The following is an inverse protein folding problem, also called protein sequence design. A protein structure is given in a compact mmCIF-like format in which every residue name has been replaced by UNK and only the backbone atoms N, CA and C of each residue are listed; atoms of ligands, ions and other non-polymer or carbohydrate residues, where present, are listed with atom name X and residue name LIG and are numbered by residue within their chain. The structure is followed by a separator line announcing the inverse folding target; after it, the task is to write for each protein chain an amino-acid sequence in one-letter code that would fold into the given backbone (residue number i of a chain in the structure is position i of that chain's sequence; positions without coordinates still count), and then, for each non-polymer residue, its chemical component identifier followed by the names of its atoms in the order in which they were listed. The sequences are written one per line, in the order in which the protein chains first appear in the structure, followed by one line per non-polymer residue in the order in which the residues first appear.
data_IF_179034854930
#
_entry.id   IF_179034854930
#
_cell.length_a   1.000
_cell.length_b   1.000
_cell.length_c   1.000
_cell.angle_alpha   90.00
_cell.angle_beta   90.00
_cell.angle_gamma   90.00
#
_symmetry.space_group_name_H-M   'P 1'
#
loop_
_entity.id
_entity.type
_entity.pdbx_description
1 polymer ?
#
# COMPACT_ATOMS: atom_id res chain seq x y z
N UNK A 1 -71.57 48.59 -34.09
CA UNK A 1 -71.08 47.42 -33.68
C UNK A 1 -70.49 46.31 -33.43
N UNK A 2 -69.79 45.71 -34.44
CA UNK A 2 -69.35 44.60 -35.05
C UNK A 2 -67.50 44.34 -35.24
N UNK A 3 -66.95 45.62 -35.48
CA UNK A 3 -65.67 46.05 -35.69
C UNK A 3 -65.02 46.11 -34.72
N UNK A 4 -65.54 46.06 -33.45
CA UNK A 4 -64.59 46.17 -32.42
C UNK A 4 -64.37 44.83 -31.37
N UNK A 5 -65.69 43.65 -31.86
CA UNK A 5 -65.33 42.42 -31.30
C UNK A 5 -64.26 41.93 -31.60
N UNK A 6 -64.20 42.02 -33.05
CA UNK A 6 -62.83 40.84 -33.86
C UNK A 6 -61.25 41.06 -33.41
N UNK A 7 -61.19 42.34 -33.07
CA UNK A 7 -59.87 43.35 -32.65
C UNK A 7 -59.46 42.56 -31.12
N UNK A 8 -60.52 42.42 -30.50
CA UNK A 8 -60.36 41.90 -29.01
C UNK A 8 -59.42 40.30 -29.09
N UNK A 9 -60.47 39.47 -29.88
CA UNK A 9 -60.09 37.82 -30.06
C UNK A 9 -58.65 37.98 -30.49
N UNK A 10 -58.07 38.40 -31.34
CA UNK A 10 -56.60 38.41 -31.80
C UNK A 10 -55.99 38.66 -30.90
N UNK A 11 -56.14 39.96 -29.93
CA UNK A 11 -55.19 39.90 -29.09
C UNK A 11 -55.03 39.02 -27.91
N UNK A 12 -55.79 38.64 -27.34
CA UNK A 12 -55.72 37.43 -26.69
C UNK A 12 -55.29 35.75 -27.21
N UNK A 13 -55.43 35.71 -28.42
CA UNK A 13 -55.42 33.93 -29.25
C UNK A 13 -53.20 34.72 -29.25
N UNK A 14 -52.49 36.04 -29.46
CA UNK A 14 -51.46 36.56 -29.90
C UNK A 14 -50.58 36.50 -28.04
N UNK A 15 -51.39 36.32 -26.87
CA UNK A 15 -50.76 36.33 -25.74
C UNK A 15 -50.79 35.24 -25.12
N UNK A 16 -51.53 34.07 -25.66
CA UNK A 16 -51.64 32.43 -25.28
C UNK A 16 -51.04 32.16 -26.09
N UNK A 17 -50.28 32.65 -27.13
CA UNK A 17 -49.31 31.76 -27.88
C UNK A 17 -47.61 32.21 -27.52
N UNK A 18 -47.65 33.35 -27.03
CA UNK A 18 -46.56 34.39 -26.29
C UNK A 18 -46.41 33.34 -25.19
N UNK A 19 -47.10 33.51 -23.92
CA UNK A 19 -46.95 32.43 -22.84
C UNK A 19 -46.94 30.69 -23.06
N UNK A 20 -47.06 30.47 -24.20
CA UNK A 20 -46.88 29.00 -24.37
C UNK A 20 -45.30 29.25 -25.43
N UNK A 21 -45.02 29.84 -26.18
CA UNK A 21 -43.77 30.00 -26.11
C UNK A 21 -42.80 30.23 -25.63
N UNK A 22 -42.87 30.96 -24.29
CA UNK A 22 -42.28 31.23 -23.54
C UNK A 22 -42.38 29.73 -22.41
N UNK A 23 -43.20 29.30 -22.64
CA UNK A 23 -43.23 28.03 -20.88
C UNK A 23 -42.26 26.76 -21.54
N UNK A 24 -42.77 26.53 -22.65
CA UNK A 24 -41.82 25.92 -24.36
C UNK A 24 -40.88 26.00 -24.05
N UNK A 25 -40.12 27.26 -24.15
CA UNK A 25 -38.56 27.72 -23.98
C UNK A 25 -37.93 27.42 -22.70
N UNK A 26 -38.92 27.67 -21.78
CA UNK A 26 -37.99 27.72 -20.58
C UNK A 26 -38.06 25.57 -19.61
N UNK A 27 -38.83 25.48 -20.62
CA UNK A 27 -38.59 23.69 -20.63
C UNK A 27 -37.36 23.24 -21.73
N UNK A 28 -37.53 23.95 -22.30
CA UNK A 28 -35.99 23.09 -23.22
C UNK A 28 -34.59 23.95 -23.11
N UNK A 29 -34.87 24.87 -21.17
CA UNK A 29 -33.21 25.45 -21.23
C UNK A 29 -33.37 24.65 -20.21
N UNK A 30 -34.36 23.54 -19.27
CA UNK A 30 -34.31 22.73 -18.39
C UNK A 30 -33.85 21.30 -18.61
N UNK A 31 -33.81 21.30 -20.07
CA UNK A 31 -32.92 19.62 -20.57
C UNK A 31 -31.27 19.55 -21.30
N UNK A 32 -30.87 21.11 -21.28
CA UNK A 32 -29.83 21.16 -21.93
C UNK A 32 -29.03 20.10 -20.65
N UNK A 33 -28.11 19.21 -21.30
CA UNK A 33 -27.15 18.30 -20.24
C UNK A 33 -26.34 19.02 -19.84
N UNK A 34 -26.18 19.33 -18.01
CA UNK A 34 -25.18 19.85 -17.61
C UNK A 34 -23.94 19.71 -18.54
N UNK A 35 -23.46 20.61 -18.51
CA UNK A 35 -21.62 20.50 -18.99
C UNK A 35 -21.25 19.74 -17.62
N UNK A 36 -20.39 18.55 -18.44
CA UNK A 36 -20.61 17.32 -17.71
C UNK A 36 -18.75 17.88 -16.88
N UNK A 37 -19.19 18.54 -15.35
CA UNK A 37 -18.04 18.82 -14.79
C UNK A 37 -16.75 18.19 -14.61
N UNK A 38 -15.57 19.13 -15.26
CA UNK A 38 -14.47 18.43 -15.65
C UNK A 38 -13.94 17.13 -14.43
N UNK A 39 -13.14 16.31 -14.74
CA UNK A 39 -12.75 15.03 -13.41
C UNK A 39 -12.14 15.53 -12.74
N UNK A 40 -12.42 15.22 -11.58
CA UNK A 40 -11.19 15.62 -10.11
C UNK A 40 -10.25 14.36 -10.96
N UNK A 41 -8.77 14.71 -10.96
CA UNK A 41 -7.95 14.39 -10.58
C UNK A 41 -6.88 14.01 -10.24
N UNK A 42 -6.92 12.33 -9.84
CA UNK A 42 -5.52 11.99 -8.85
C UNK A 42 -4.49 11.52 -9.82
N UNK A 43 -2.88 11.95 -9.58
CA UNK A 43 -2.04 12.40 -10.06
C UNK A 43 -1.15 11.17 -9.25
N UNK A 44 -0.11 10.41 -9.78
CA UNK A 44 0.94 9.89 -9.24
C UNK A 44 2.07 9.10 -10.42
N UNK A 45 2.98 8.69 -9.64
CA UNK A 45 3.88 7.71 -10.51
C UNK A 45 3.96 6.36 -9.91
N UNK A 46 3.98 5.71 -10.79
CA UNK A 46 3.63 4.39 -10.13
C UNK A 46 4.63 2.97 -10.89
N UNK A 47 5.32 2.37 -10.16
CA UNK A 47 5.96 1.18 -10.58
C UNK A 47 5.17 0.11 -11.87
N UNK A 48 5.12 0.33 -13.07
CA UNK A 48 4.36 -0.30 -13.65
C UNK A 48 5.46 -1.39 -14.32
N UNK A 49 7.12 -1.06 -14.68
CA UNK A 49 8.23 -1.41 -14.99
C UNK A 49 9.33 -1.06 -14.09
N UNK A 50 10.57 -2.30 -14.53
CA UNK A 50 11.37 -2.52 -13.25
C UNK A 50 10.97 -3.38 -12.02
N UNK A 51 11.83 -3.81 -11.34
CA UNK A 51 11.78 -4.33 -10.17
C UNK A 51 11.02 -4.44 -9.47
N UNK A 52 10.22 -3.13 -9.09
CA UNK A 52 9.01 -3.39 -7.94
C UNK A 52 7.44 -3.32 -9.00
N UNK A 53 7.81 -3.71 -9.95
CA UNK A 53 6.47 -3.93 -11.23
C UNK A 53 5.26 -4.63 -10.72
N UNK A 54 5.89 -5.56 -10.49
CA UNK A 54 4.92 -6.50 -9.65
C UNK A 54 3.51 -5.93 -8.88
N UNK A 55 4.30 -5.26 -7.60
CA UNK A 55 3.70 -4.70 -6.53
C UNK A 55 3.09 -3.42 -7.02
N UNK A 56 3.50 -2.20 -8.03
CA UNK A 56 2.86 -1.72 -8.53
C UNK A 56 2.02 -2.12 -9.10
N UNK A 57 1.89 -2.36 -10.22
CA UNK A 57 0.79 -3.14 -11.22
C UNK A 57 -0.55 -3.89 -10.34
N UNK A 58 -0.23 -4.39 -9.02
CA UNK A 58 -1.22 -4.74 -8.52
C UNK A 58 -2.06 -3.58 -7.22
N UNK A 59 -1.52 -2.23 -7.36
CA UNK A 59 -1.57 -1.89 -6.33
C UNK A 59 -2.81 -0.66 -7.63
N UNK A 60 -2.20 -0.68 -8.76
CA UNK A 60 -2.63 0.10 -10.17
C UNK A 60 -4.17 -0.20 -10.15
N UNK A 61 -4.16 -1.72 -10.40
CA UNK A 61 -5.58 -2.35 -10.54
C UNK A 61 -6.47 -1.93 -9.07
N UNK A 62 -5.97 -1.84 -7.94
CA UNK A 62 -7.09 -2.46 -6.64
C UNK A 62 -7.02 -0.59 -7.00
N UNK A 63 -6.70 0.36 -7.20
CA UNK A 63 -6.97 1.56 -7.62
C UNK A 63 -8.07 1.96 -8.71
N UNK A 64 -7.61 1.28 -9.48
CA UNK A 64 -8.51 1.58 -10.59
C UNK A 64 -9.90 1.00 -10.01
N UNK A 65 -9.95 -0.40 -9.65
CA UNK A 65 -11.33 -0.91 -8.99
C UNK A 65 -11.84 0.17 -7.88
N UNK A 66 -11.39 1.11 -7.06
CA UNK A 66 -11.76 1.95 -6.14
C UNK A 66 -12.34 3.46 -6.89
N UNK A 67 -11.55 4.09 -8.18
CA UNK A 67 -12.09 4.97 -8.64
C UNK A 67 -13.26 4.45 -9.60
N UNK A 68 -13.48 3.25 -9.94
CA UNK A 68 -14.55 2.57 -10.58
C UNK A 68 -15.92 2.53 -9.45
N UNK A 69 -15.71 2.09 -7.94
CA UNK A 69 -16.66 2.33 -7.36
C UNK A 69 -16.80 3.49 -6.91
N UNK A 70 -15.99 4.51 -6.97
CA UNK A 70 -16.71 5.76 -6.08
C UNK A 70 -17.26 6.61 -7.54
N UNK A 71 -16.96 6.37 -8.94
CA UNK A 71 -17.52 6.87 -9.78
C UNK A 71 -18.93 6.65 -10.03
N UNK A 72 -19.07 4.91 -9.84
CA UNK A 72 -20.40 4.36 -9.57
C UNK A 72 -21.26 5.30 -8.51
N UNK A 73 -20.59 5.64 -7.38
CA UNK A 73 -21.61 6.83 -6.34
C UNK A 73 -22.11 8.03 -7.14
N UNK A 74 -21.20 8.99 -7.76
CA UNK A 74 -21.39 10.05 -8.42
C UNK A 74 -20.24 10.86 -8.10
N UNK A 75 -18.87 10.07 -7.99
CA UNK A 75 -17.60 10.72 -8.42
C UNK A 75 -17.05 11.21 -6.44
N UNK A 76 -16.58 11.94 -6.82
CA UNK A 76 -15.79 13.17 -5.66
C UNK A 76 -16.51 14.13 -5.63
N UNK A 77 -17.28 15.38 -4.78
CA UNK A 77 -17.63 16.54 -4.92
C UNK A 77 -18.80 16.47 -6.32
N UNK A 78 -19.19 15.65 -6.50
CA UNK A 78 -19.86 15.32 -7.69
C UNK A 78 -19.05 15.37 -9.11
N UNK A 79 -17.81 15.07 -9.05
CA UNK A 79 -17.21 15.34 -10.26
C UNK A 79 -16.85 13.84 -10.52
N UNK A 80 -16.85 13.22 -11.28
CA UNK A 80 -16.07 11.87 -11.99
C UNK A 80 -14.64 11.79 -11.29
N UNK A 81 -13.70 10.92 -11.21
CA UNK A 81 -12.61 11.11 -10.53
C UNK A 81 -12.03 9.90 -11.71
N UNK A 82 -10.40 10.59 -12.32
CA UNK A 82 -9.59 10.08 -12.93
C UNK A 82 -8.47 10.07 -12.48
N UNK A 83 -7.85 8.61 -12.75
CA UNK A 83 -6.68 8.51 -12.29
C UNK A 83 -5.61 8.88 -13.07
N UNK A 84 -4.77 9.71 -13.36
CA UNK A 84 -3.43 10.14 -14.17
C UNK A 84 -2.10 9.39 -13.43
N UNK A 85 -1.83 8.89 -14.31
CA UNK A 85 -0.44 7.90 -13.36
C UNK A 85 0.46 7.54 -14.88
N UNK A 86 2.24 7.67 -14.11
CA UNK A 86 2.95 7.57 -15.42
C UNK A 86 3.92 6.40 -14.57
N UNK A 87 4.60 5.10 -15.45
CA UNK A 87 5.09 4.22 -14.96
C UNK A 87 6.90 5.44 -14.81
N UNK A 88 7.00 5.22 -13.58
CA UNK A 88 8.43 5.59 -12.56
C UNK A 88 9.39 4.57 -13.17
N UNK A 89 9.29 3.67 -13.49
CA UNK A 89 10.53 2.28 -13.69
C UNK A 89 11.34 1.96 -12.59
N UNK A 90 10.42 2.19 -11.25
CA UNK A 90 10.68 1.65 -10.07
C UNK A 90 12.50 2.63 -9.76
N UNK A 91 12.39 3.61 -10.24
CA UNK A 91 13.24 4.89 -10.71
C UNK A 91 12.91 6.08 -9.63
N UNK A 92 13.50 6.42 -8.61
CA UNK A 92 13.41 7.57 -7.54
C UNK A 92 13.91 8.67 -8.51
N UNK A 93 14.84 8.80 -9.13
CA UNK A 93 15.36 9.78 -10.25
C UNK A 93 14.26 9.89 -11.19
N UNK A 94 13.05 9.58 -11.62
CA UNK A 94 12.16 9.86 -12.51
C UNK A 94 11.18 10.89 -12.08
N UNK A 95 10.50 10.39 -10.81
CA UNK A 95 9.84 10.96 -9.99
C UNK A 95 9.52 12.75 -9.98
N UNK A 96 10.43 13.76 -9.61
CA UNK A 96 11.00 14.85 -10.15
C UNK A 96 10.14 15.31 -11.50
N UNK A 97 10.18 15.01 -12.24
CA UNK A 97 9.91 15.45 -13.64
C UNK A 97 8.72 14.93 -14.28
N UNK A 98 8.24 13.83 -13.27
CA UNK A 98 7.05 12.76 -13.54
C UNK A 98 5.70 13.90 -12.76
N UNK A 99 6.04 13.93 -11.47
CA UNK A 99 5.35 15.28 -11.10
C UNK A 99 4.83 16.63 -11.30
N UNK A 100 6.12 17.10 -11.75
CA UNK A 100 5.91 18.24 -12.23
C UNK A 100 5.22 17.66 -13.69
N UNK A 101 5.37 17.10 -14.53
CA UNK A 101 4.26 16.81 -15.47
C UNK A 101 2.69 16.65 -15.25
N UNK A 102 2.48 15.92 -13.98
CA UNK A 102 1.08 15.58 -13.36
C UNK A 102 0.57 17.05 -12.77
N UNK A 103 1.44 17.70 -12.16
CA UNK A 103 0.91 19.23 -11.08
C UNK A 103 0.59 20.34 -12.70
N UNK A 104 1.76 20.53 -13.52
CA UNK A 104 2.14 21.47 -14.45
C UNK A 104 0.84 21.26 -15.55
N UNK A 105 1.44 20.35 -15.99
CA UNK A 105 0.68 20.10 -17.28
C UNK A 105 -0.74 19.22 -17.69
N UNK A 106 -0.63 18.49 -16.52
CA UNK A 106 -2.37 17.26 -16.18
C UNK A 106 -2.85 17.85 -15.14
N UNK A 107 -2.54 19.10 -14.73
CA UNK A 107 -3.11 19.79 -13.87
C UNK A 107 -4.16 18.93 -12.73
N UNK A 108 -3.78 18.42 -11.92
CA UNK A 108 -4.01 17.03 -10.78
C UNK A 108 -4.63 18.16 -9.73
N UNK A 109 -5.64 17.32 -9.37
CA UNK A 109 -6.42 18.13 -8.29
C UNK A 109 -5.76 17.62 -6.84
N UNK A 110 -5.14 16.44 -7.26
CA UNK A 110 -4.57 15.79 -5.86
C UNK A 110 -3.57 14.98 -6.39
N UNK A 111 -2.28 14.30 -5.30
CA UNK A 111 -1.31 13.66 -5.61
C UNK A 111 -1.17 12.27 -4.32
N UNK A 112 -0.96 11.64 -4.97
CA UNK A 112 -0.42 10.43 -4.08
C UNK A 112 0.94 9.99 -4.62
N UNK A 113 1.65 9.11 -3.66
CA UNK A 113 3.03 8.62 -4.26
C UNK A 113 2.95 7.48 -4.71
N UNK A 114 4.12 7.35 -5.68
CA UNK A 114 4.22 5.54 -6.12
C UNK A 114 4.78 4.77 -4.81
N UNK A 115 5.20 3.37 -5.24
CA UNK A 115 5.40 2.36 -4.45
C UNK A 115 6.87 2.59 -3.93
N UNK A 116 7.37 2.26 -2.60
CA UNK A 116 8.74 2.40 -1.88
C UNK A 116 9.08 3.06 -1.29
N UNK A 117 10.04 3.18 -0.59
CA UNK A 117 10.60 4.29 0.60
C UNK A 117 11.50 5.04 -0.51
N UNK A 118 12.00 4.69 -1.31
CA UNK A 118 12.93 6.46 -1.90
C UNK A 118 12.04 6.55 -3.12
N UNK A 119 10.75 6.39 -3.44
CA UNK A 119 9.60 7.23 -4.13
C UNK A 119 9.41 7.87 -3.88
N UNK A 120 8.85 7.56 -2.16
CA UNK A 120 7.76 8.81 -1.52
C UNK A 120 8.63 9.58 -0.88
N UNK A 121 10.06 9.45 -0.71
CA UNK A 121 11.07 10.72 -0.03
C UNK A 121 11.29 11.21 -1.14
N UNK A 122 11.37 10.69 -2.65
CA UNK A 122 11.37 11.82 -3.84
C UNK A 122 10.44 12.62 -4.02
N UNK A 123 8.94 12.07 -3.62
CA UNK A 123 7.77 12.56 -3.68
C UNK A 123 7.54 13.81 -2.68
N UNK A 124 7.91 13.98 -1.31
CA UNK A 124 7.53 14.72 -0.11
C UNK A 124 8.04 15.86 -0.66
N UNK A 125 9.56 16.37 -1.11
CA UNK A 125 9.50 17.86 -1.52
C UNK A 125 8.78 18.21 -2.72
N UNK A 126 8.06 17.42 -3.30
CA UNK A 126 7.43 18.17 -4.34
C UNK A 126 5.90 18.54 -3.94
N UNK A 127 5.59 17.68 -3.14
CA UNK A 127 4.77 17.51 -2.44
C UNK A 127 4.39 19.32 -1.50
N UNK A 128 5.43 19.22 -0.33
CA UNK A 128 5.62 21.25 -0.08
C UNK A 128 5.74 22.05 -0.60
N UNK A 129 6.31 21.89 -2.15
CA UNK A 129 6.56 22.87 -2.67
C UNK A 129 5.02 23.20 -3.18
N UNK A 130 4.37 22.60 -3.76
CA UNK A 130 3.10 22.94 -4.23
C UNK A 130 1.96 22.82 -2.85
N UNK A 131 2.14 22.97 -1.67
CA UNK A 131 1.43 22.69 -0.32
C UNK A 131 0.24 21.87 -0.70
N UNK A 132 0.66 20.93 -1.28
CA UNK A 132 -0.89 19.42 -1.71
C UNK A 132 -0.33 18.77 -0.18
N UNK A 133 -1.32 17.83 0.12
CA UNK A 133 -1.78 16.49 0.99
C UNK A 133 -0.89 15.21 -0.17
N UNK A 134 0.16 14.81 0.63
CA UNK A 134 0.71 13.53 -0.10
C UNK A 134 0.11 12.06 0.90
N UNK A 135 -0.41 11.50 -0.01
CA UNK A 135 -0.64 9.58 0.81
C UNK A 135 0.31 9.05 0.63
N UNK A 136 1.66 8.54 1.51
CA UNK A 136 2.36 7.62 0.93
C UNK A 136 2.19 6.11 0.76
N UNK A 137 2.32 5.79 -0.39
CA UNK A 137 2.32 4.11 -1.02
C UNK A 137 3.14 3.53 -0.29
N UNK A 138 3.19 2.81 0.79
CA UNK A 138 4.27 1.41 0.88
C UNK A 138 5.46 1.72 1.54
N UNK A 139 6.11 2.50 2.10
CA UNK A 139 7.16 3.03 2.41
C UNK A 139 7.66 2.87 3.65
N UNK A 140 9.21 3.02 4.42
CA UNK A 140 9.41 3.34 5.85
C UNK A 140 10.26 4.76 5.16
N UNK A 141 9.52 5.74 4.46
CA UNK A 141 10.26 6.89 4.27
C UNK A 141 10.22 7.93 5.70
N UNK A 142 11.21 8.48 6.13
CA UNK A 142 10.73 9.04 7.31
C UNK A 142 10.40 10.82 7.39
N UNK A 143 9.45 10.53 7.40
CA UNK A 143 8.97 11.85 7.78
C UNK A 143 9.40 13.22 8.32
N UNK A 144 10.14 12.73 9.51
CA UNK A 144 10.70 13.54 10.51
C UNK A 144 11.92 13.96 9.52
N UNK A 145 12.54 14.22 8.61
CA UNK A 145 13.65 14.39 7.87
C UNK A 145 12.57 15.24 7.35
N UNK A 146 11.54 15.70 6.87
CA UNK A 146 11.02 16.16 6.11
C UNK A 146 9.94 16.89 6.85
N UNK A 147 9.14 16.57 7.59
CA UNK A 147 8.77 17.72 8.95
C UNK A 147 7.75 18.46 8.21
N UNK A 148 7.11 17.39 7.13
CA UNK A 148 6.00 17.68 6.48
C UNK A 148 4.32 17.25 7.16
N UNK A 149 3.90 18.15 7.63
CA UNK A 149 2.73 18.16 7.95
C UNK A 149 1.44 17.31 7.29
N UNK A 150 1.64 17.50 5.95
CA UNK A 150 0.29 17.08 4.99
C UNK A 150 1.01 15.59 4.53
N UNK A 151 1.93 15.00 4.71
CA UNK A 151 1.83 13.68 4.86
C UNK A 151 1.28 12.89 5.11
N UNK A 152 0.73 11.62 5.11
CA UNK A 152 0.03 10.83 5.56
C UNK A 152 0.87 8.95 4.94
N UNK A 153 1.25 8.09 5.84
CA UNK A 153 1.71 7.14 5.19
C UNK A 153 0.35 5.91 5.04
N UNK A 154 0.00 5.40 4.57
CA UNK A 154 -0.59 4.30 4.76
C UNK A 154 -0.43 2.90 5.64
N UNK A 155 1.25 2.59 5.09
CA UNK A 155 1.72 1.88 5.64
C UNK A 155 1.82 1.50 7.12
N UNK A 156 1.06 0.68 7.89
CA UNK A 156 0.47 0.50 9.29
C UNK A 156 1.89 0.10 10.25
N UNK A 157 2.63 1.14 10.48
CA UNK A 157 4.28 1.09 10.77
C UNK A 157 4.22 1.77 12.07
N UNK A 158 3.34 2.89 11.89
CA UNK A 158 3.42 3.55 13.29
C UNK A 158 4.26 4.75 13.51
N UNK A 159 4.75 5.56 14.32
CA UNK A 159 5.51 6.92 14.16
C UNK A 159 7.21 6.13 14.52
N UNK A 160 7.29 4.91 14.46
CA UNK A 160 8.60 4.15 14.54
C UNK A 160 8.67 3.21 13.35
N UNK A 161 8.18 3.35 12.31
CA UNK A 161 7.95 2.67 11.22
C UNK A 161 9.36 1.41 10.90
N UNK A 162 10.49 2.12 11.30
CA UNK A 162 11.81 0.87 10.70
C UNK A 162 11.82 -0.13 12.23
N UNK A 163 11.14 0.22 13.48
CA UNK A 163 11.22 -0.76 14.05
C UNK A 163 10.35 -1.17 14.34
N UNK A 164 8.87 -0.45 14.08
CA UNK A 164 7.77 -1.25 14.36
C UNK A 164 7.19 -2.55 12.97
N UNK A 165 8.56 -2.51 11.82
CA UNK A 165 7.78 -3.11 10.97
C UNK A 165 8.49 -5.04 10.84
N UNK A 166 9.76 -4.94 11.99
CA UNK A 166 10.33 -5.66 12.76
C UNK A 166 9.99 -6.20 13.90
N UNK A 167 9.27 -5.83 14.82
CA UNK A 167 8.59 -5.96 16.41
C UNK A 167 8.06 -7.25 15.93
N UNK A 168 6.82 -7.40 15.33
CA UNK A 168 6.54 -8.70 15.52
C UNK A 168 7.43 -10.38 14.98
N UNK A 169 8.29 -9.77 14.38
CA UNK A 169 9.09 -10.83 14.25
C UNK A 169 10.05 -10.87 15.62
N UNK A 170 10.79 -9.98 16.12
CA UNK A 170 11.42 -10.28 17.31
C UNK A 170 10.51 -10.76 17.91
N UNK A 171 9.34 -10.10 18.29
CA UNK A 171 8.07 -10.47 19.45
C UNK A 171 8.02 -12.08 19.52
N UNK A 172 7.91 -12.50 18.36
CA UNK A 172 7.70 -13.90 17.91
C UNK A 172 9.19 -14.42 18.04
N UNK A 173 10.36 -14.58 18.16
CA UNK A 173 11.11 -14.89 18.43
C UNK A 173 11.61 -15.13 19.68
N UNK A 174 11.38 -14.15 20.61
CA UNK A 174 11.43 -14.13 21.70
C UNK A 174 10.77 -15.13 22.99
N UNK A 175 9.65 -15.83 22.03
CA UNK A 175 8.86 -16.61 22.80
C UNK A 175 9.52 -18.17 22.65
N UNK A 176 10.38 -18.23 21.87
CA UNK A 176 11.47 -19.74 21.94
C UNK A 176 11.83 -20.14 22.90
N UNK A 177 12.02 -21.45 23.36
CA UNK A 177 12.91 -22.09 24.45
C UNK A 177 13.73 -23.16 23.77
N UNK A 178 15.19 -22.83 24.01
CA UNK A 178 15.62 -22.04 24.95
C UNK A 178 15.69 -20.13 24.32
N UNK A 179 15.52 -19.33 25.07
CA UNK A 179 15.49 -18.19 24.05
C UNK A 179 16.79 -17.46 23.29
N UNK A 180 16.11 -17.25 21.98
CA UNK A 180 17.31 -16.26 21.72
C UNK A 180 18.10 -15.16 22.16
N UNK A 181 19.76 -15.32 22.04
CA UNK A 181 20.99 -14.59 22.32
C UNK A 181 21.47 -13.84 21.44
N UNK A 182 21.47 -14.30 20.59
CA UNK A 182 22.36 -13.54 18.90
C UNK A 182 21.32 -13.32 18.20
N UNK A 183 21.65 -11.98 16.79
CA UNK A 183 21.33 -12.03 16.10
C UNK A 183 22.10 -11.60 15.01
N UNK A 184 22.06 -12.06 13.79
CA UNK A 184 22.82 -11.81 12.53
C UNK A 184 21.83 -10.84 11.52
N UNK A 185 22.13 -9.67 11.08
CA UNK A 185 20.97 -8.77 10.55
C UNK A 185 22.18 -8.78 8.97
N UNK A 186 21.01 -8.57 7.77
CA UNK A 186 21.49 -8.26 6.64
C UNK A 186 20.48 -8.07 5.59
N UNK A 187 21.19 -6.70 4.85
CA UNK A 187 20.20 -5.72 4.60
C UNK A 187 20.96 -5.28 2.82
N UNK A 188 20.43 -5.17 1.98
CA UNK A 188 20.86 -4.10 0.77
C UNK A 188 21.40 -2.61 1.08
N UNK A 189 22.66 -2.49 0.50
CA UNK A 189 23.09 -1.11 0.99
C UNK A 189 22.34 -0.03 0.20
N UNK A 190 21.04 0.62 0.44
CA UNK A 190 20.27 1.11 0.28
C UNK A 190 19.29 1.91 0.89
N UNK A 191 18.31 3.26 0.99
CA UNK A 191 18.09 3.82 1.97
C UNK A 191 16.56 2.62 2.91
N UNK A 192 16.21 1.79 1.97
CA UNK A 192 15.33 1.13 2.84
C UNK A 192 16.68 0.13 3.29
N UNK A 193 17.39 -0.76 3.04
CA UNK A 193 18.09 -1.19 4.00
C UNK A 193 18.38 -0.96 4.82
N UNK A 194 18.91 0.63 5.30
CA UNK A 194 19.48 1.08 5.85
C UNK A 194 18.17 1.06 7.59
N UNK A 195 17.34 1.43 6.73
CA UNK A 195 15.87 2.02 7.43
C UNK A 195 15.87 0.16 8.19
N UNK A 196 15.86 -0.96 7.53
CA UNK A 196 15.90 -1.88 8.17
C UNK A 196 16.88 -2.03 9.27
N UNK A 197 18.17 -2.18 9.16
CA UNK A 197 19.28 -2.14 9.94
C UNK A 197 18.98 -1.28 10.86
N UNK A 198 17.84 -0.09 11.22
CA UNK A 198 17.89 0.97 12.71
C UNK A 198 17.04 0.18 12.74
N UNK A 199 15.75 -0.52 12.25
CA UNK A 199 15.04 -1.70 13.12
C UNK A 199 15.69 -2.91 14.08
N UNK A 200 16.66 -3.14 13.13
CA UNK A 200 17.02 -4.69 13.94
C UNK A 200 17.89 -4.62 15.16
N UNK A 201 18.73 -3.21 14.86
CA UNK A 201 19.50 -2.91 16.26
C UNK A 201 18.83 -2.23 17.10
N UNK A 202 17.90 -1.35 17.01
CA UNK A 202 16.81 -1.14 18.35
C UNK A 202 15.93 -2.34 18.37
N UNK A 203 15.49 -3.04 17.98
CA UNK A 203 14.91 -4.42 18.38
C UNK A 203 15.58 -4.89 19.12
N UNK A 204 16.77 -5.48 18.45
CA UNK A 204 18.04 -6.21 19.26
C UNK A 204 18.13 -5.36 20.76
N UNK A 205 18.66 -4.28 20.47
CA UNK A 205 18.93 -3.79 21.75
C UNK A 205 18.08 -3.79 22.76
N UNK A 206 16.53 -3.51 22.37
CA UNK A 206 15.49 -3.74 23.48
C UNK A 206 14.90 -5.30 23.87
N UNK A 207 15.81 -5.64 23.36
CA UNK A 207 15.18 -7.54 23.53
C UNK A 207 16.66 -8.22 24.11
N UNK A 208 17.77 -7.23 24.13
CA UNK A 208 18.93 -8.06 25.10
C UNK A 208 19.82 -8.64 24.10
N UNK A 209 19.37 -8.85 22.73
CA UNK A 209 20.30 -9.68 21.63
C UNK A 209 21.45 -9.12 21.62
N UNK A 210 23.02 -9.92 21.19
CA UNK A 210 23.57 -9.43 21.20
C UNK A 210 23.77 -9.70 19.09
N UNK A 211 24.82 -8.63 18.77
CA UNK A 211 24.20 -8.86 17.19
C UNK A 211 26.05 -9.30 17.03
N UNK A 212 26.03 -10.20 16.16
CA UNK A 212 27.12 -10.84 15.77
C UNK A 212 27.57 -11.20 14.35
N UNK A 213 26.38 -10.33 13.09
CA UNK A 213 26.87 -9.68 11.90
C UNK A 213 25.96 -9.10 11.70
N UNK A 214 26.51 -7.59 11.17
CA UNK A 214 25.69 -6.48 10.50
C UNK A 214 26.42 -6.25 9.35
N UNK A 215 26.12 -6.66 8.19
CA UNK A 215 26.82 -6.11 7.13
C UNK A 215 25.43 -6.12 5.75
N UNK A 216 25.95 -5.46 5.24
CA UNK A 216 24.89 -4.66 3.97
C UNK A 216 26.06 -5.45 2.49
N UNK A 217 24.75 -5.20 1.89
CA UNK A 217 25.79 -6.01 0.72
C UNK A 217 24.96 -5.45 -0.94
N UNK A 218 26.44 -5.02 -1.54
CA UNK A 218 25.63 -4.33 -3.39
C UNK A 218 24.23 -4.59 -3.49
N UNK A 219 23.17 -3.43 -3.74
CA UNK A 219 21.97 -3.63 -4.53
C UNK A 219 21.88 -4.50 -5.35
N UNK A 220 22.78 -4.60 -6.03
CA UNK A 220 22.80 -5.27 -7.70
C UNK A 220 23.47 -6.76 -7.49
N UNK A 221 23.62 -7.24 -6.15
CA UNK A 221 24.44 -8.30 -5.93
C UNK A 221 22.62 -9.58 -6.17
N UNK A 222 23.15 -10.61 -6.76
CA UNK A 222 22.15 -11.67 -7.21
C UNK A 222 22.54 -12.90 -6.52
N UNK A 223 23.66 -13.27 -6.09
CA UNK A 223 23.94 -14.31 -5.30
C UNK A 223 24.64 -13.88 -4.04
N UNK A 224 23.86 -14.55 -3.20
CA UNK A 224 23.96 -14.38 -1.37
C UNK A 224 24.85 -15.41 -1.10
N UNK A 225 25.11 -16.26 -1.68
CA UNK A 225 25.81 -17.73 -1.22
C UNK A 225 26.66 -17.34 0.10
N UNK A 226 27.65 -16.72 -0.46
CA UNK A 226 28.98 -16.37 0.53
C UNK A 226 28.65 -15.45 1.27
N UNK A 227 27.40 -14.48 1.55
CA UNK A 227 26.86 -13.87 2.14
C UNK A 227 26.70 -14.76 3.55
N UNK A 228 25.39 -15.53 2.93
CA UNK A 228 25.10 -16.91 3.61
C UNK A 228 25.53 -17.19 4.47
N UNK A 229 26.81 -18.28 3.83
CA UNK A 229 28.35 -18.62 4.60
C UNK A 229 29.12 -17.56 5.67
N UNK A 230 28.88 -16.29 5.56
CA UNK A 230 29.62 -15.87 6.74
C UNK A 230 28.57 -15.48 7.79
N UNK A 231 27.18 -15.56 7.30
CA UNK A 231 26.40 -15.34 8.71
C UNK A 231 26.04 -16.85 9.25
N UNK A 232 26.18 -18.09 8.19
CA UNK A 232 26.30 -19.39 9.31
C UNK A 232 27.75 -19.56 9.95
N UNK A 233 29.08 -19.00 9.59
CA UNK A 233 30.35 -18.80 10.41
C UNK A 233 29.80 -18.12 11.63
N UNK A 234 29.22 -17.19 12.01
CA UNK A 234 28.90 -16.20 13.11
C UNK A 234 27.82 -17.15 13.95
N UNK A 235 27.57 -18.54 13.73
CA UNK A 235 26.50 -18.97 14.84
C UNK A 235 25.41 -18.31 15.38
N UNK A 236 24.36 -17.67 14.48
CA UNK A 236 22.93 -16.88 15.52
C UNK A 236 22.43 -17.51 15.54
N UNK A 237 21.87 -17.15 16.89
CA UNK A 237 20.08 -17.27 17.02
C UNK A 237 19.21 -17.36 16.11
N UNK A 238 18.75 -16.07 15.64
CA UNK A 238 18.35 -15.16 14.78
C UNK A 238 18.74 -14.70 13.72
N UNK A 239 18.45 -14.77 12.35
CA UNK A 239 18.60 -14.13 10.86
C UNK A 239 17.85 -13.03 10.73
N UNK A 240 17.71 -12.13 11.16
CA UNK A 240 16.87 -11.10 10.83
C UNK A 240 17.44 -10.21 9.24
N UNK A 241 16.62 -10.65 8.52
CA UNK A 241 16.50 -9.87 6.88
C UNK A 241 15.65 -8.90 6.57
N UNK A 242 16.74 -8.02 6.05
CA UNK A 242 15.66 -7.12 5.04
C UNK A 242 16.09 -6.83 3.90
N UNK A 243 15.34 -7.58 2.68
CA UNK A 243 15.30 -7.27 1.24
C UNK A 243 14.26 -6.97 0.61
N UNK A 244 14.56 -6.74 -0.57
CA UNK A 244 13.78 -6.27 -1.86
C UNK A 244 13.46 -7.52 -2.42
N UNK A 245 12.05 -7.79 -3.84
CA UNK A 245 10.94 -8.84 -4.39
C UNK A 245 12.60 -9.91 -5.06
N UNK A 246 13.29 -9.18 -6.15
CA UNK A 246 14.27 -10.49 -6.23
C UNK A 246 15.11 -10.88 -5.48
N UNK A 247 15.63 -9.68 -4.62
CA UNK A 247 16.97 -9.80 -3.16
C UNK A 247 16.27 -11.43 -2.39
N UNK A 248 14.92 -11.36 -2.15
CA UNK A 248 13.97 -12.40 -1.32
C UNK A 248 14.27 -13.35 -1.95
N UNK A 249 13.77 -13.71 -2.99
CA UNK A 249 13.89 -14.93 -3.52
C UNK A 249 15.44 -15.46 -3.51
N UNK A 250 16.22 -14.87 -4.02
CA UNK A 250 17.56 -14.65 -3.74
C UNK A 250 18.29 -15.43 -2.39
N UNK A 251 17.57 -14.84 -1.37
CA UNK A 251 18.24 -14.99 -0.32
C UNK A 251 17.62 -16.35 0.57
N UNK A 252 16.45 -16.60 0.29
CA UNK A 252 15.56 -17.72 0.80
C UNK A 252 16.43 -19.01 -0.27
N UNK A 253 16.54 -18.99 -1.36
CA UNK A 253 17.78 -20.04 -2.09
C UNK A 253 18.70 -20.19 -1.30
N UNK A 254 19.77 -18.84 -1.08
CA UNK A 254 21.35 -19.37 -0.82
C UNK A 254 20.94 -19.86 0.61
N UNK A 255 20.06 -19.24 1.43
CA UNK A 255 19.90 -20.63 2.90
C UNK A 255 19.37 -21.85 2.67
N UNK A 256 18.52 -22.00 1.36
CA UNK A 256 18.24 -23.65 1.44
C UNK A 256 19.59 -23.69 1.08
N UNK A 257 20.06 -23.63 -0.02
CA UNK A 257 21.35 -24.39 -1.07
C UNK A 257 22.73 -24.66 0.09
N UNK A 258 22.84 -22.99 1.18
CA UNK A 258 23.93 -23.34 1.96
C UNK A 258 23.50 -23.96 3.35
N UNK A 259 22.23 -25.10 3.47
CA UNK A 259 21.81 -25.30 4.72
C UNK A 259 21.92 -24.73 6.20
N UNK A 260 21.36 -22.92 5.89
CA UNK A 260 22.00 -22.48 7.03
C UNK A 260 20.83 -22.44 8.41
N UNK A 261 21.76 -23.02 9.57
CA UNK A 261 20.61 -23.34 10.59
C UNK A 261 20.60 -21.93 11.32
N UNK A 262 19.41 -21.60 12.25
CA UNK A 262 19.02 -20.97 12.83
C UNK A 262 17.76 -20.88 13.88
N UNK A 263 17.30 -20.68 15.04
CA UNK A 263 16.38 -20.73 15.55
C UNK A 263 15.13 -20.19 14.84
N UNK A 264 15.46 -18.94 14.17
CA UNK A 264 14.41 -18.82 13.33
C UNK A 264 15.06 -17.45 12.08
N UNK A 265 14.48 -17.24 11.02
CA UNK A 265 15.18 -16.86 10.09
C UNK A 265 14.10 -15.89 9.52
N UNK A 266 14.22 -14.87 9.17
CA UNK A 266 13.26 -13.76 8.21
C UNK A 266 13.51 -12.24 8.53
N UNK A 267 11.97 -11.41 8.81
CA UNK A 267 12.10 -10.28 8.55
C UNK A 267 11.25 -9.39 7.98
N UNK A 268 12.15 -8.49 7.01
CA UNK A 268 11.67 -7.97 6.43
C UNK A 268 11.48 -8.27 5.00
N UNK A 269 11.70 -9.09 4.39
CA UNK A 269 11.77 -9.78 3.12
C UNK A 269 10.67 -9.46 2.03
N UNK A 270 10.31 -7.50 1.62
CA UNK A 270 9.45 -7.25 0.70
C UNK A 270 9.07 -8.93 -0.54
N UNK A 271 7.96 -8.94 -1.08
CA UNK A 271 7.61 -9.92 -2.05
C UNK A 271 7.56 -10.98 -1.86
N UNK A 272 8.15 -11.65 -0.72
CA UNK A 272 7.57 -12.95 -0.05
C UNK A 272 5.71 -13.28 0.18
N UNK A 273 5.15 -11.88 -0.13
CA UNK A 273 3.66 -11.87 0.15
C UNK A 273 3.32 -12.48 -0.91
N UNK A 274 4.01 -12.17 -1.98
CA UNK A 274 3.42 -12.26 -3.63
C UNK A 274 3.39 -13.24 -3.66
N UNK A 275 2.20 -13.79 -5.07
CA UNK A 275 2.83 -15.40 -6.00
C UNK A 275 3.33 -15.88 -6.86
N UNK A 276 4.10 -14.22 -6.92
CA UNK A 276 5.05 -15.07 -7.44
C UNK A 276 6.62 -15.59 -6.96
N UNK A 277 6.43 -14.89 -5.69
CA UNK A 277 7.75 -15.27 -5.10
C UNK A 277 7.27 -16.83 -4.38
N UNK A 278 6.15 -16.69 -3.74
CA UNK A 278 5.49 -17.87 -3.64
C UNK A 278 5.68 -19.27 -4.70
N UNK A 279 5.01 -18.96 -5.86
CA UNK A 279 4.98 -19.77 -7.10
C UNK A 279 6.57 -20.19 -7.40
N UNK A 280 7.36 -19.28 -6.96
CA UNK A 280 8.98 -20.29 -7.60
C UNK A 280 9.76 -20.28 -6.25
N UNK A 281 9.24 -20.68 -4.99
CA UNK A 281 10.06 -20.94 -3.95
C UNK A 281 8.98 -22.20 -3.79
N UNK A 282 7.97 -22.01 -3.46
CA UNK A 282 7.03 -22.92 -3.29
C UNK A 282 7.51 -23.70 -1.59
N UNK A 283 8.07 -25.04 -1.53
CA UNK A 283 7.85 -25.75 -0.22
C UNK A 283 9.62 -25.18 0.16
N UNK A 284 10.33 -24.54 -0.29
CA UNK A 284 11.94 -23.59 -0.16
C UNK A 284 11.65 -22.38 0.97
N UNK A 285 10.08 -22.02 1.15
CA UNK A 285 9.78 -21.19 2.08
C UNK A 285 9.36 -21.52 3.54
N UNK A 286 9.25 -22.78 3.60
CA UNK A 286 9.01 -23.51 4.89
C UNK A 286 9.87 -23.36 5.99
N UNK A 287 9.30 -22.58 7.32
CA UNK A 287 10.33 -22.21 8.47
C UNK A 287 10.55 -20.83 8.25
N UNK A 288 10.11 -20.31 7.31
CA UNK A 288 10.76 -18.57 7.04
C UNK A 288 9.71 -17.41 7.77
N UNK A 289 9.99 -16.75 8.59
CA UNK A 289 9.05 -15.74 9.15
C UNK A 289 9.23 -14.17 8.52
N UNK A 290 8.11 -13.98 7.95
CA UNK A 290 8.39 -12.91 7.00
C UNK A 290 7.41 -11.73 8.00
N UNK A 291 7.44 -10.37 7.37
CA UNK A 291 6.32 -9.50 7.82
C UNK A 291 5.35 -9.68 7.33
N UNK A 292 3.85 -9.20 7.47
CA UNK A 292 2.93 -8.99 7.00
C UNK A 292 1.54 -8.17 7.49
N UNK A 293 0.88 -7.58 6.70
CA UNK A 293 -0.01 -6.51 7.01
C UNK A 293 -1.48 -6.51 6.99
N UNK A 294 -2.09 -8.17 6.19
CA UNK A 294 -2.97 -8.47 5.93
C UNK A 294 -3.21 -9.27 5.33
N UNK A 295 -4.08 -10.59 6.04
CA UNK A 295 -4.22 -11.93 5.82
C UNK A 295 -6.15 -12.10 5.92
N UNK A 296 -6.35 -13.20 4.92
CA UNK A 296 -7.68 -12.92 5.54
C UNK A 296 -8.20 -13.85 6.51
N UNK A 297 -7.24 -13.88 7.84
CA UNK A 297 -7.48 -13.99 9.01
C UNK A 297 -8.87 -13.62 9.72
N UNK A 298 -9.90 -14.56 10.37
CA UNK A 298 -10.99 -13.53 10.69
C UNK A 298 -10.77 -12.43 11.42
N UNK A 299 -10.01 -12.18 12.08
CA UNK A 299 -10.37 -10.47 13.26
C UNK A 299 -9.70 -9.75 11.63
N UNK A 300 -9.16 -9.99 11.05
CA UNK A 300 -8.80 -9.09 9.86
C UNK A 300 -9.71 -8.53 8.47
N UNK A 301 -10.69 -9.40 8.50
CA UNK A 301 -11.98 -9.64 7.67
C UNK A 301 -12.87 -8.53 7.97
N UNK A 302 -12.34 -6.81 7.28
CA UNK A 302 -13.21 -5.72 7.69
C UNK A 302 -14.46 -5.94 7.02
N UNK A 303 -15.06 -4.52 6.96
CA UNK A 303 -16.54 -4.27 6.43
C UNK A 303 -15.87 -4.48 4.47
N UNK A 304 -16.12 -4.81 3.56
CA UNK A 304 -16.19 -4.81 2.08
C UNK A 304 -14.81 -5.58 1.53
N UNK A 305 -13.79 -6.08 2.66
CA UNK A 305 -12.65 -6.53 2.46
C UNK A 305 -12.48 -7.87 1.43
N UNK A 306 -13.37 -8.26 1.70
CA UNK A 306 -13.56 -10.11 1.04
C UNK A 306 -14.20 -9.66 -0.39
N UNK A 307 -15.02 -8.93 -0.50
CA UNK A 307 -16.08 -8.83 -1.56
C UNK A 307 -14.87 -8.11 -2.52
N UNK A 308 -14.21 -6.93 -2.09
CA UNK A 308 -12.87 -6.55 -2.75
C UNK A 308 -12.19 -7.39 -2.98
N UNK A 309 -11.42 -8.24 -2.52
CA UNK A 309 -10.06 -9.13 -3.03
C UNK A 309 -11.28 -10.15 -4.09
N UNK A 310 -12.16 -10.77 -4.20
CA UNK A 310 -13.12 -11.49 -4.97
C UNK A 310 -12.82 -10.37 -5.74
N UNK A 311 -13.54 -9.53 -6.09
CA UNK A 311 -13.13 -8.65 -7.54
C UNK A 311 -11.87 -8.26 -8.19
N UNK A 312 -11.05 -7.99 -7.27
CA UNK A 312 -9.52 -7.90 -7.57
C UNK A 312 -9.03 -9.18 -8.25
N UNK A 313 -9.30 -10.48 -7.50
CA UNK A 313 -9.05 -11.96 -7.94
C UNK A 313 -9.49 -12.23 -9.64
N UNK A 314 -10.59 -11.83 -9.52
CA UNK A 314 -11.16 -11.97 -10.80
C UNK A 314 -10.32 -11.37 -11.92
N UNK A 315 -10.07 -10.48 -11.46
CA UNK A 315 -9.83 -9.52 -13.02
C UNK A 315 -7.73 -9.46 -12.89
N UNK A 316 -7.40 -9.89 -12.07
CA UNK A 316 -5.85 -10.36 -11.32
C UNK A 316 -5.44 -10.55 -12.72
N UNK A 317 -5.80 -12.14 -13.37
CA UNK A 317 -5.19 -12.67 -14.15
C UNK A 317 -5.24 -12.11 -15.72
N UNK A 318 -6.40 -11.84 -15.92
CA UNK A 318 -6.51 -10.53 -17.29
C UNK A 318 -5.41 -8.93 -17.18
N UNK A 319 -5.28 -8.99 -16.35
CA UNK A 319 -4.32 -7.42 -16.18
C UNK A 319 -2.93 -7.98 -15.67
N UNK A 320 -2.57 -9.15 -15.91
CA UNK A 320 -1.10 -9.81 -15.72
C UNK A 320 -0.43 -9.49 -14.12
N UNK A 321 -1.26 -9.56 -12.95
CA UNK A 321 -0.99 -8.64 -11.45
C UNK A 321 -1.05 -10.28 -11.08
N UNK A 322 -0.78 -9.92 -9.44
CA UNK A 322 -0.84 -11.07 -8.76
C UNK A 322 -1.90 -11.59 -7.81
N UNK A 323 -2.20 -12.88 -8.96
CA UNK A 323 -4.12 -13.49 -8.63
C UNK A 323 -4.17 -13.68 -7.04
N UNK A 324 -3.11 -13.48 -5.89
CA UNK A 324 -3.53 -13.68 -4.46
C UNK A 324 -4.38 -11.96 -3.87
N UNK A 325 -3.32 -11.10 -4.09
CA UNK A 325 -3.71 -9.30 -3.88
C UNK A 325 -3.45 -9.46 -2.80
N UNK A 326 -3.10 -9.90 -1.64
CA UNK A 326 -3.54 -9.91 -0.29
C UNK A 326 -2.12 -8.61 0.04
N UNK A 327 -0.91 -8.40 -0.56
CA UNK A 327 0.08 -7.69 -0.42
C UNK A 327 -0.34 -5.87 -0.60
N UNK A 328 -0.53 -5.74 -1.74
CA UNK A 328 -0.37 -3.92 -1.87
C UNK A 328 -1.51 -3.78 -2.26
N UNK A 329 -3.00 -4.97 -2.48
CA UNK A 329 -4.31 -4.15 -3.34
C UNK A 329 -5.05 -3.75 -2.25
N UNK A 330 -5.71 -4.65 -1.13
CA UNK A 330 -6.69 -3.62 -0.41
C UNK A 330 -5.96 -2.43 0.60
N UNK A 331 -4.38 -2.16 0.52
CA UNK A 331 -3.88 -1.10 0.37
C UNK A 331 -4.33 0.03 -0.06
N UNK A 332 -3.89 -0.36 -1.22
CA UNK A 332 -3.79 0.90 -2.45
C UNK A 332 -5.19 1.05 -2.64
N UNK A 333 -6.64 0.42 -2.23
CA UNK A 333 -7.83 1.01 -2.24
C UNK A 333 -7.99 1.84 -0.86
N UNK A 334 -7.65 1.36 0.15
CA UNK A 334 -7.99 2.06 1.74
C UNK A 334 -7.09 3.49 1.25
N UNK A 335 -5.93 3.44 1.03
CA UNK A 335 -5.41 4.74 0.81
C UNK A 335 -6.54 5.62 -0.06
N UNK A 336 -6.85 5.54 -1.30
CA UNK A 336 -8.00 6.36 -2.09
C UNK A 336 -8.96 6.56 -1.23
N UNK A 337 -9.66 5.50 -0.29
CA UNK A 337 -10.50 5.67 0.41
C UNK A 337 -10.71 6.78 1.67
N UNK A 338 -9.33 6.61 2.58
CA UNK A 338 -9.14 8.06 3.19
C UNK A 338 -8.87 9.22 2.85
N UNK A 339 -8.37 9.16 1.17
CA UNK A 339 -8.40 10.81 0.43
C UNK A 339 -9.99 10.79 0.11
N UNK A 340 -10.11 10.15 -0.40
CA UNK A 340 -11.52 10.38 -1.11
C UNK A 340 -12.82 10.72 0.31
N UNK A 341 -13.11 10.07 1.35
CA UNK A 341 -13.50 10.30 2.84
C UNK A 341 -13.08 11.64 2.81
N UNK A 342 -11.28 12.57 3.39
CA UNK A 342 -11.00 13.73 3.32
C UNK A 342 -11.66 14.13 2.66
N UNK A 343 -11.68 14.55 1.03
CA UNK A 343 -12.30 15.58 0.61
C UNK A 343 -13.95 16.06 0.25
N UNK A 344 -14.80 14.55 0.49
CA UNK A 344 -16.18 14.55 0.52
C UNK A 344 -16.26 15.38 1.84
N UNK A 345 -16.13 14.77 3.08
CA UNK A 345 -15.84 15.93 4.36
C UNK A 345 -15.33 17.15 4.22
N UNK A 346 -14.66 17.37 3.81
CA UNK A 346 -13.39 19.30 3.62
C UNK A 346 -14.38 20.05 2.31
N UNK A 347 -14.97 19.27 1.63
CA UNK A 347 -15.82 19.94 0.48
C UNK A 347 -14.51 20.59 -0.20
N UNK A 348 -12.85 20.15 -0.03
CA UNK A 348 -12.02 20.48 -1.12
C UNK A 348 -10.92 19.93 -1.50
N UNK A 349 -9.93 20.19 -1.88
CA UNK A 349 -8.93 19.52 -2.67
C UNK A 349 -7.53 20.45 -2.16
N UNK A 350 -7.76 21.31 -1.32
CA UNK A 350 -6.58 21.91 -1.03
C UNK A 350 -5.93 21.82 0.18
N UNK A 351 -4.87 21.58 0.29
CA UNK A 351 -4.00 20.85 1.25
C UNK A 351 -4.24 21.38 2.67
N UNK A 352 -4.43 22.61 3.17
CA UNK A 352 -4.65 23.52 4.25
C UNK A 352 -5.83 23.16 4.89
N UNK A 353 -6.80 22.73 4.33
CA UNK A 353 -8.28 22.18 4.35
C UNK A 353 -7.99 20.34 4.67
N UNK A 354 -7.28 19.71 3.65
CA UNK A 354 -7.31 18.24 4.15
C UNK A 354 -6.73 17.99 5.35
N UNK A 355 -5.29 18.47 5.12
CA UNK A 355 -4.40 18.09 6.07
C UNK A 355 -4.50 18.18 7.50
N UNK A 356 -5.37 19.27 7.88
CA UNK A 356 -5.91 19.05 9.30
C UNK A 356 -6.90 17.96 9.75
N UNK A 357 -7.93 18.04 8.69
CA UNK A 357 -8.78 16.92 8.97
C UNK A 357 -8.42 15.69 9.01
N UNK A 358 -7.41 15.33 7.82
CA UNK A 358 -7.10 13.85 8.25
C UNK A 358 -6.40 13.50 9.22
N UNK A 359 -5.68 14.59 9.95
CA UNK A 359 -5.14 14.51 11.18
C UNK A 359 -5.90 14.03 12.67
N UNK A 360 -7.36 14.94 12.03
CA UNK A 360 -7.89 14.63 13.36
C UNK A 360 -8.85 13.55 13.18
N UNK A 361 -9.07 12.58 12.45
CA UNK A 361 -9.95 11.95 11.53
C UNK A 361 -9.57 10.18 11.90
N UNK A 362 -10.91 9.76 12.03
CA UNK A 362 -10.18 8.24 12.39
C UNK A 362 -11.66 7.67 11.10
N UNK A 363 -10.72 7.23 9.98
CA UNK A 363 -11.12 7.08 8.67
C UNK A 363 -11.22 5.06 8.78
N UNK A 364 -12.97 4.72 8.10
CA UNK A 364 -13.44 3.44 8.27
C UNK A 364 -12.71 2.88 6.84
N UNK A 365 -12.32 2.03 6.66
CA UNK A 365 -11.72 1.22 5.21
C UNK A 365 -11.86 -0.17 5.36
N UNK A 366 -11.89 -0.69 4.03
CA UNK A 366 -11.21 -1.92 4.00
C UNK A 366 -10.60 -2.58 4.49
N UNK A 367 -9.51 -1.87 4.93
CA UNK A 367 -8.15 -2.33 6.13
C UNK A 367 -8.74 -2.23 7.09
N UNK A 368 -9.88 -1.78 7.50
CA UNK A 368 -10.30 -1.42 9.11
C UNK A 368 -10.21 0.13 9.28
N UNK A 369 -9.89 0.34 10.68
CA UNK A 369 -9.82 1.63 11.10
C UNK A 369 -8.44 2.13 10.79
N UNK A 370 -8.54 3.36 10.35
CA UNK A 370 -7.43 4.45 9.56
C UNK A 370 -6.82 5.46 10.46
N UNK A 371 -6.27 5.58 11.33
CA UNK A 371 -6.06 7.17 12.00
C UNK A 371 -4.52 7.33 12.14
N UNK A 372 -3.90 8.76 11.81
CA UNK A 372 -2.72 9.12 11.88
C UNK A 372 -2.22 9.71 13.31
N UNK A 373 -0.83 9.70 13.54
CA UNK A 373 -0.09 10.59 14.38
C UNK A 373 0.15 11.82 13.85
N UNK A 374 0.37 12.44 14.84
CA UNK A 374 1.22 13.97 14.59
C UNK A 374 2.24 13.85 13.48
N UNK A 375 2.87 13.19 13.29
CA UNK A 375 3.85 12.72 11.98
C UNK A 375 3.82 12.39 10.90
N UNK A 376 2.10 12.14 10.59
CA UNK A 376 1.34 11.41 9.56
C UNK A 376 1.58 10.11 9.20
N UNK A 377 2.25 9.32 10.36
CA UNK A 377 2.58 7.54 9.79
C UNK A 377 1.10 7.05 10.77
N UNK A 378 0.15 6.15 10.70
CA UNK A 378 -0.24 5.50 11.41
C UNK A 378 0.27 5.87 13.44
N UNK A 379 -0.97 5.80 13.91
CA UNK A 379 -1.15 6.44 15.04
C UNK A 379 -0.95 4.79 16.06
N UNK A 380 -1.35 3.92 15.94
CA UNK A 380 -1.04 2.77 16.08
C UNK A 380 -0.56 1.92 15.43
N UNK A 381 0.81 0.63 15.38
CA UNK A 381 1.34 0.05 14.71
C UNK A 381 0.50 -1.14 14.34
N UNK A 382 0.35 -1.56 13.03
CA UNK A 382 -0.56 -3.16 12.36
C UNK A 382 -0.41 -3.80 11.67
N UNK A 383 1.59 -4.15 12.61
CA UNK A 383 2.23 -5.17 11.77
C UNK A 383 1.95 -6.93 12.06
N UNK A 384 2.41 -7.81 11.25
CA UNK A 384 2.10 -9.20 11.79
C UNK A 384 3.49 -9.57 11.09
N UNK A 385 3.58 -10.70 11.86
CA UNK A 385 4.57 -11.69 11.57
C UNK A 385 4.05 -13.13 11.08
N UNK A 386 4.33 -13.41 9.98
CA UNK A 386 3.61 -14.76 9.48
C UNK A 386 4.82 -15.83 9.31
N UNK A 387 4.76 -17.29 9.48
CA UNK A 387 5.65 -18.22 9.35
C UNK A 387 4.87 -18.82 7.86
N UNK A 388 5.45 -19.42 6.97
CA UNK A 388 5.49 -20.41 6.08
C UNK A 388 5.27 -21.68 7.14
N UNK A 389 4.37 -22.56 7.14
CA UNK A 389 4.27 -24.12 7.46
C UNK A 389 3.69 -25.09 6.30
N UNK A 390 3.96 -26.16 6.33
CA UNK A 390 3.23 -27.27 5.45
C UNK A 390 3.56 -26.81 4.04
N UNK A 391 3.97 -25.93 3.62
CA UNK A 391 3.93 -25.73 1.99
C UNK A 391 4.70 -26.51 1.41
N UNK A 392 3.20 -27.31 0.42
CA UNK A 392 3.80 -28.15 -0.53
C UNK A 392 3.86 -28.31 -2.26
N UNK A 393 5.29 -28.19 -2.65
CA UNK A 393 4.79 -27.78 -4.10
C UNK A 393 4.67 -26.33 -4.27
N UNK A 394 4.34 -26.10 -5.17
CA UNK A 394 4.61 -24.86 -6.36
C UNK A 394 2.92 -23.89 -6.70
N UNK A 395 2.19 -24.90 -5.95
CA UNK A 395 0.92 -24.26 -6.34
C UNK A 395 0.34 -23.45 -5.38
N UNK A 396 -0.14 -21.79 -5.94
CA UNK A 396 -0.22 -20.78 -5.34
C UNK A 396 -1.43 -20.49 -4.42
N UNK A 397 -2.63 -21.33 -5.32
CA UNK A 397 -3.77 -21.49 -4.61
C UNK A 397 -3.72 -21.94 -3.39
N UNK A 398 -3.16 -22.71 -2.54
CA UNK A 398 -2.44 -23.13 -1.44
C UNK A 398 -2.14 -21.92 -0.33
N UNK A 399 -1.74 -20.79 -0.83
CA UNK A 399 -1.67 -19.72 0.07
C UNK A 399 -2.62 -18.64 0.35
N UNK A 400 -3.81 -18.87 -0.61
CA UNK A 400 -5.00 -17.95 -0.54
C UNK A 400 -5.81 -18.12 0.93
N UNK A 401 -5.70 -19.06 1.78
CA UNK A 401 -5.66 -19.56 3.11
C UNK A 401 -5.15 -18.72 3.92
N UNK A 402 -5.27 -19.32 5.51
CA UNK A 402 -4.25 -19.10 6.65
C UNK A 402 -3.39 -19.86 7.07
N UNK A 403 -3.35 -21.29 6.16
CA UNK A 403 -2.85 -22.17 7.23
C UNK A 403 -1.61 -22.66 6.70
N UNK A 404 -1.37 -21.83 5.58
CA UNK A 404 0.34 -22.03 5.24
C UNK A 404 1.30 -20.89 5.43
N UNK A 405 0.27 -19.67 5.71
CA UNK A 405 0.78 -18.36 5.92
C UNK A 405 0.25 -18.32 7.56
N UNK A 406 0.83 -18.65 8.70
CA UNK A 406 0.31 -18.55 10.03
C UNK A 406 1.02 -17.42 10.33
N UNK A 407 -0.23 -16.79 11.25
CA UNK A 407 0.28 -15.31 11.55
C UNK A 407 0.91 -15.72 13.42
N UNK A 408 1.50 -16.01 13.57
CA UNK A 408 2.36 -15.58 14.71
C UNK A 408 2.41 -15.27 15.80
N UNK A 409 2.53 -13.64 15.52
CA UNK A 409 2.76 -12.47 16.19
C UNK A 409 1.76 -11.48 15.00
N UNK A 410 1.00 -10.23 16.34
CA UNK A 410 1.10 -10.60 17.95
C UNK A 410 -0.04 -11.37 17.64
N UNK A 411 -0.17 -11.58 19.46
CA UNK A 411 -0.96 -12.69 19.98
C UNK A 411 -2.95 -12.27 19.54
N UNK A 412 -2.96 -10.69 19.38
CA UNK A 412 -4.47 -10.62 19.04
C UNK A 412 -4.97 -11.33 17.43
N UNK A 413 -4.01 -11.43 16.69
CA UNK A 413 -4.10 -12.03 15.43
C UNK A 413 -3.63 -13.29 15.20
N UNK A 414 -3.78 -14.16 15.79
CA UNK A 414 -2.49 -15.54 15.90
C UNK A 414 -3.57 -15.94 15.39
N UNK A 415 -3.05 -16.90 14.14
CA UNK A 415 -3.88 -18.04 13.62
C UNK A 415 -2.82 -19.46 14.07
N UNK A 416 -1.73 -19.58 14.77
CA UNK A 416 -1.10 -20.74 14.71
C UNK A 416 0.05 -20.53 15.93
N UNK A 417 0.81 -21.48 16.10
CA UNK A 417 2.22 -21.46 16.75
C UNK A 417 3.04 -20.98 16.08
N UNK A 418 4.21 -20.33 16.21
CA UNK A 418 5.95 -20.16 15.68
C UNK A 418 6.32 -21.86 16.38
N UNK A 419 6.97 -22.03 14.65
CA UNK A 419 7.80 -23.79 15.04
C UNK A 419 9.26 -22.87 14.56
N UNK A 420 10.10 -24.25 15.50
CA UNK A 420 11.62 -23.68 14.99
C UNK A 420 11.80 -23.85 13.65
N UNK A 421 12.70 -23.07 13.15
CA UNK A 421 13.39 -23.10 11.21
C UNK A 421 13.42 -24.29 11.11
N UNK A 422 13.55 -25.54 12.05
CA UNK A 422 13.78 -26.90 11.44
C UNK A 422 12.80 -27.34 11.80
N UNK A 423 11.76 -27.17 12.59
CA UNK A 423 10.16 -28.07 12.53
C UNK A 423 9.58 -27.84 11.91
N UNK A 424 9.54 -26.24 11.70
CA UNK A 424 8.17 -25.78 10.12
C UNK A 424 8.79 -26.52 8.72
N UNK A 425 10.19 -27.35 8.70
CA UNK A 425 10.67 -27.63 7.60
C UNK A 425 10.68 -29.38 7.38
N UNK A 426 10.17 -30.06 8.23
CA UNK A 426 9.83 -31.43 8.48
C UNK A 426 8.56 -31.84 8.10
#
# INVERSE_FOLDING_TARGET
MMQRRIRAAGARGLRAAMLAALAALSMAAANLPAAAEEPLKIGFGMAETGPLAGTGKSALLAMTIWAEDINAKGGLLGRQVKLVHYDDQSNPANVPALYAKLIDLDKVDLIISGYATPIIASTIPIAMQHDMVLMGFFGLANNAKFKYDKYFGIFPAGDKPALAFLQPFFDAAMTLNPKPKTVAAIYPEMEFGHSIMNGIRAAASAAGLQIVYDQGFPPSMTDLTTVVRQIQASNPDIVAIGTQPGQSIAIVRAINEVGLKAKIIGGGMTGLQTSDAEGLLGEQLNGFVNFNIWLPAPKMQYPGVMDFIKRYQERAKAAGVDPIGYYAAPWAYAELQVLGQAVEATKSTAGDKLGPYIHATTFKTIVGDVKFAESGEWAEPRMLAAQFQHVKGNDIEQFKGTDKVVVVSPAEYKSGELLSFEDARR
#
